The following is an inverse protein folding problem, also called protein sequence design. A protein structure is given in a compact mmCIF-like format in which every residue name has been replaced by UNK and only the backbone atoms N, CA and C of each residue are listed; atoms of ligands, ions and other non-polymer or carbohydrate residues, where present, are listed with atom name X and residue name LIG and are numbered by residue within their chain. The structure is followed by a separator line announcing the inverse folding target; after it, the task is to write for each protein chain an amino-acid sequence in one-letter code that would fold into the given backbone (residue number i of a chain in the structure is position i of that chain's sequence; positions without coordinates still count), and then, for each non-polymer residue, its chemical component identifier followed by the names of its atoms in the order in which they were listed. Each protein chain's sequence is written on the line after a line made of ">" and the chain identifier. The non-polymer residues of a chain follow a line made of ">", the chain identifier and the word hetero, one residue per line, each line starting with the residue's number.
data_IF_653369347033
#
_entry.id   IF_653369347033
#
_cell.length_a   1.000
_cell.length_b   1.000
_cell.length_c   1.000
_cell.angle_alpha   90.00
_cell.angle_beta   90.00
_cell.angle_gamma   90.00
#
_symmetry.space_group_name_H-M   'P 1'
#
loop_
_entity.id
_entity.type
_entity.pdbx_description
1 polymer ?
#
# COMPACT_ATOMS: atom_id res chain seq x y z
N UNK A 1 19.13 38.90 -25.73
CA UNK A 1 19.63 38.97 -24.85
C UNK A 1 18.19 37.98 -24.23
N UNK A 2 16.47 37.84 -24.93
CA UNK A 2 15.40 37.17 -24.93
C UNK A 2 15.80 35.61 -24.98
N UNK A 3 16.65 35.35 -26.06
CA UNK A 3 17.08 33.64 -26.56
C UNK A 3 17.83 33.02 -25.33
N UNK A 4 18.84 33.67 -24.70
CA UNK A 4 19.63 33.39 -23.56
C UNK A 4 18.86 33.13 -22.45
N UNK A 5 17.85 34.13 -21.98
CA UNK A 5 17.27 34.16 -20.88
C UNK A 5 16.46 32.80 -21.41
N UNK A 6 15.50 32.45 -22.56
CA UNK A 6 14.33 31.61 -22.76
C UNK A 6 15.03 30.06 -22.57
N UNK A 7 16.80 29.94 -22.93
CA UNK A 7 17.48 28.63 -23.10
C UNK A 7 18.08 28.21 -21.43
N UNK A 8 18.36 29.57 -20.43
CA UNK A 8 18.23 29.17 -19.29
C UNK A 8 16.90 28.52 -18.25
N UNK A 9 15.76 29.48 -18.63
CA UNK A 9 14.18 29.16 -18.35
C UNK A 9 13.95 27.91 -18.67
N UNK A 10 13.80 27.58 -19.65
CA UNK A 10 13.49 26.55 -20.33
C UNK A 10 14.72 24.45 -19.86
N UNK A 11 15.97 25.21 -19.62
CA UNK A 11 16.85 24.23 -19.29
C UNK A 11 16.08 24.03 -17.48
N UNK A 12 16.04 24.76 -16.94
CA UNK A 12 15.66 24.56 -15.32
C UNK A 12 14.87 24.29 -15.19
N UNK A 13 13.93 24.71 -15.99
CA UNK A 13 12.39 23.78 -16.01
C UNK A 13 12.22 22.12 -16.39
N UNK A 14 13.36 21.60 -17.05
CA UNK A 14 13.72 20.79 -17.90
C UNK A 14 14.35 19.94 -16.53
N UNK A 15 15.13 20.74 -15.75
CA UNK A 15 16.51 19.99 -14.50
C UNK A 15 14.98 19.42 -13.64
N UNK A 16 14.18 20.25 -12.71
CA UNK A 16 13.27 20.68 -12.16
C UNK A 16 12.07 19.59 -12.56
N UNK A 17 11.92 19.84 -13.53
CA UNK A 17 10.96 18.24 -13.97
C UNK A 17 11.35 16.96 -13.93
N UNK A 18 12.88 16.55 -14.60
CA UNK A 18 13.34 15.25 -14.43
C UNK A 18 13.26 14.89 -12.71
N UNK A 19 13.84 15.88 -11.71
CA UNK A 19 14.57 15.48 -10.57
C UNK A 19 13.32 15.75 -9.84
N UNK A 20 12.01 16.21 -10.15
CA UNK A 20 10.57 15.91 -9.49
C UNK A 20 10.62 14.22 -9.61
N UNK A 21 10.44 13.82 -10.80
CA UNK A 21 9.74 12.43 -11.40
C UNK A 21 10.66 11.75 -10.60
N UNK A 22 12.06 11.29 -11.28
CA UNK A 22 13.22 10.76 -9.86
C UNK A 22 13.00 10.91 -8.90
N UNK A 23 12.76 11.84 -8.30
CA UNK A 23 12.30 12.00 -6.61
C UNK A 23 10.52 10.89 -6.12
N UNK A 24 9.83 11.30 -7.15
CA UNK A 24 8.93 10.92 -6.87
C UNK A 24 8.96 9.37 -7.28
N UNK A 25 9.69 8.66 -8.08
CA UNK A 25 9.47 6.95 -8.43
C UNK A 25 9.85 6.44 -7.17
N UNK A 26 11.75 7.31 -6.81
CA UNK A 26 12.42 6.98 -5.77
C UNK A 26 11.58 6.37 -4.28
N UNK A 27 10.70 7.62 -3.93
CA UNK A 27 9.82 7.84 -2.86
C UNK A 27 8.70 5.87 -3.00
N UNK A 28 8.37 6.05 -4.28
CA UNK A 28 7.02 5.10 -4.74
C UNK A 28 8.24 3.66 -4.10
N UNK A 29 9.45 3.58 -5.16
CA UNK A 29 9.95 2.76 -4.98
C UNK A 29 10.16 1.87 -3.18
N UNK A 30 10.73 3.14 -2.38
CA UNK A 30 10.99 2.79 -1.21
C UNK A 30 9.55 2.66 -0.20
N UNK A 31 8.68 3.11 -0.41
CA UNK A 31 6.88 2.77 0.42
C UNK A 31 7.12 1.08 -0.09
N UNK A 32 6.98 0.67 -1.36
CA UNK A 32 7.05 -0.42 -1.95
C UNK A 32 7.94 -1.68 -1.34
N UNK A 33 9.17 -1.17 -1.41
CA UNK A 33 10.25 -1.94 -0.32
C UNK A 33 9.99 -2.29 0.89
N UNK A 34 9.79 -1.21 1.24
CA UNK A 34 8.81 -1.14 3.34
C UNK A 34 7.61 -1.89 3.04
N UNK A 35 6.88 -1.53 2.62
CA UNK A 35 5.69 -2.26 2.24
C UNK A 35 5.76 -4.06 2.49
N UNK A 36 6.63 -4.35 1.16
CA UNK A 36 7.15 -5.84 1.15
C UNK A 36 8.03 -6.80 2.42
N UNK A 37 8.88 -5.28 2.94
CA UNK A 37 9.51 -5.86 4.37
C UNK A 37 8.17 -6.55 5.42
N UNK A 38 7.22 -5.52 5.44
CA UNK A 38 6.11 -5.56 6.38
C UNK A 38 5.10 -6.94 6.03
N UNK A 39 5.40 -7.37 4.61
CA UNK A 39 4.16 -8.15 4.31
C UNK A 39 5.81 -9.57 4.58
N UNK A 40 6.56 -9.13 4.42
CA UNK A 40 7.68 -10.54 4.48
C UNK A 40 7.55 -10.88 6.36
N UNK A 41 7.64 -9.69 7.46
CA UNK A 41 7.68 -10.81 8.54
C UNK A 41 6.22 -10.95 8.84
N UNK A 42 4.63 -10.33 8.25
CA UNK A 42 4.00 -11.23 8.44
C UNK A 42 3.57 -13.04 7.46
N UNK A 43 4.55 -12.96 6.42
CA UNK A 43 4.81 -14.12 6.01
C UNK A 43 5.31 -15.38 7.17
N UNK A 44 6.08 -14.63 8.25
CA UNK A 44 6.77 -15.46 9.55
C UNK A 44 5.93 -15.56 10.39
N UNK A 45 4.61 -15.01 10.41
CA UNK A 45 3.42 -15.30 11.49
C UNK A 45 3.55 -14.12 12.48
N UNK A 46 4.15 -12.90 12.20
CA UNK A 46 4.25 -11.50 12.71
C UNK A 46 3.68 -10.69 11.87
N UNK A 47 2.25 -10.37 12.22
CA UNK A 47 1.63 -9.82 11.60
C UNK A 47 1.47 -8.25 12.28
N UNK A 48 2.11 -8.10 13.52
CA UNK A 48 1.88 -6.28 14.08
C UNK A 48 2.67 -5.37 13.82
N UNK A 49 3.66 -5.62 12.79
CA UNK A 49 3.99 -4.33 11.69
C UNK A 49 3.27 -3.87 10.68
N UNK A 50 2.84 -5.12 10.23
CA UNK A 50 1.89 -4.76 9.03
C UNK A 50 0.41 -3.96 9.54
N UNK A 51 -0.09 -4.94 10.29
CA UNK A 51 -1.35 -4.28 11.24
C UNK A 51 -1.12 -2.65 11.18
N UNK A 52 -0.10 -2.31 12.18
CA UNK A 52 0.71 -1.07 12.36
C UNK A 52 0.48 0.05 11.10
N UNK A 53 0.90 -0.51 10.22
CA UNK A 53 1.11 0.20 8.95
C UNK A 53 -0.16 0.39 8.37
N UNK A 54 -1.71 -0.67 8.11
CA UNK A 54 -2.43 -0.42 7.84
C UNK A 54 -4.05 -0.12 8.81
N UNK A 55 -3.60 -0.11 9.79
CA UNK A 55 -4.78 0.33 11.10
C UNK A 55 -4.39 1.77 11.70
N UNK A 56 -5.45 2.52 12.14
CA UNK A 56 -4.90 3.15 13.43
C UNK A 56 -4.93 2.49 14.64
N UNK A 57 -5.67 1.58 15.55
CA UNK A 57 -6.02 0.62 16.21
C UNK A 57 -6.24 -0.64 15.72
N UNK A 58 -5.94 -1.48 16.46
CA UNK A 58 -6.06 -2.93 16.06
C UNK A 58 -5.96 -4.08 17.16
N UNK A 59 -6.65 -5.19 17.69
CA UNK A 59 -6.77 -5.83 18.25
C UNK A 59 -7.39 -7.02 17.73
N UNK A 60 -6.15 -8.07 17.97
CA UNK A 60 -6.97 -9.67 18.04
C UNK A 60 -7.61 -10.23 18.65
N UNK A 61 -8.90 -10.73 18.16
CA UNK A 61 -10.24 -11.19 18.37
C UNK A 61 -10.17 -12.47 19.07
N UNK A 62 -9.35 -13.27 17.68
CA UNK A 62 -9.67 -15.03 17.89
C UNK A 62 -9.38 -15.62 16.90
N UNK A 63 -8.15 -16.22 16.85
CA UNK A 63 -7.72 -17.16 15.97
C UNK A 63 -8.00 -18.46 15.70
N UNK A 64 -8.43 -19.14 14.51
CA UNK A 64 -9.07 -20.72 13.72
C UNK A 64 -8.08 -21.17 13.32
N UNK A 65 -7.92 -22.07 13.38
CA UNK A 65 -6.73 -23.24 13.05
C UNK A 65 -7.29 -24.67 12.32
N UNK A 66 -6.74 -24.77 11.05
CA UNK A 66 -7.59 -26.41 10.55
C UNK A 66 -5.96 -26.88 10.14
N UNK A 67 -6.49 -27.90 9.36
CA UNK A 67 -5.46 -28.70 8.43
C UNK A 67 -4.71 -28.25 7.48
N UNK A 68 -5.11 -27.19 7.09
CA UNK A 68 -5.37 -26.38 5.84
C UNK A 68 -4.91 -25.12 5.95
N UNK A 69 -6.16 -24.24 7.01
CA UNK A 69 -5.89 -22.47 7.26
C UNK A 69 -5.89 -22.23 8.21
N UNK A 70 -4.84 -21.16 8.37
CA UNK A 70 -5.08 -20.53 9.84
C UNK A 70 -5.64 -19.16 9.70
N UNK A 71 -6.73 -19.13 10.58
CA UNK A 71 -7.36 -17.42 10.21
C UNK A 71 -7.58 -17.22 11.26
N UNK A 72 -7.06 -16.05 11.29
CA UNK A 72 -7.22 -14.70 12.32
C UNK A 72 -7.60 -13.48 12.26
N UNK A 73 -8.81 -12.96 12.97
CA UNK A 73 -9.61 -12.32 13.22
C UNK A 73 -9.47 -11.12 14.19
N UNK A 74 -9.36 -9.90 13.62
CA UNK A 74 -8.11 -8.88 13.90
C UNK A 74 -9.93 -8.06 14.13
N UNK A 75 -10.18 -7.21 15.47
CA UNK A 75 -10.63 -5.81 14.81
C UNK A 75 -9.96 -4.54 15.06
N UNK A 76 -10.42 -3.66 13.83
CA UNK A 76 -9.76 -2.70 13.12
C UNK A 76 -10.36 -1.57 13.61
N UNK A 77 -9.80 -0.41 14.03
CA UNK A 77 -10.35 1.08 13.88
C UNK A 77 -9.97 1.70 12.76
N UNK A 78 -10.76 1.74 11.58
CA UNK A 78 -10.06 2.70 10.74
C UNK A 78 -10.23 4.46 10.36
N UNK A 79 -11.45 4.66 11.52
CA UNK A 79 -11.70 6.01 11.74
C UNK A 79 -11.77 6.15 13.09
N UNK A 80 -11.08 7.79 13.31
CA UNK A 80 -11.49 7.68 14.70
C UNK A 80 -12.48 8.44 14.53
N UNK A 81 -13.32 9.88 14.06
CA UNK A 81 -14.15 10.22 14.36
C UNK A 81 -15.03 10.02 12.23
N UNK A 82 -15.97 9.96 12.14
CA UNK A 82 -16.84 9.06 13.34
C UNK A 82 -16.16 7.55 13.57
N UNK A 83 -16.12 7.39 14.64
CA UNK A 83 -15.60 6.05 15.22
C UNK A 83 -16.09 4.99 14.51
N UNK A 84 -15.33 4.06 13.52
CA UNK A 84 -16.01 2.90 12.78
C UNK A 84 -14.88 1.61 13.21
N UNK A 85 -15.68 0.33 13.31
CA UNK A 85 -14.83 -0.45 13.88
C UNK A 85 -15.23 -1.28 12.84
N UNK A 86 -14.18 -2.01 12.14
CA UNK A 86 -14.10 -3.28 11.40
C UNK A 86 -13.76 -4.51 11.81
N UNK A 87 -14.08 -5.86 11.05
CA UNK A 87 -13.01 -6.71 10.94
C UNK A 87 -12.42 -6.91 9.87
N UNK A 88 -11.10 -7.10 10.43
CA UNK A 88 -9.59 -7.83 9.24
C UNK A 88 -9.88 -8.94 9.48
N UNK A 89 -10.22 -10.18 8.37
CA UNK A 89 -9.67 -11.14 8.19
C UNK A 89 -8.93 -11.48 7.92
N UNK A 90 -7.62 -12.22 8.10
CA UNK A 90 -6.24 -12.62 7.81
C UNK A 90 -6.55 -14.43 7.60
N UNK A 91 -6.38 -14.75 6.29
CA UNK A 91 -6.04 -16.20 5.97
C UNK A 91 -4.69 -16.47 5.58
N UNK A 92 -4.40 -17.72 5.87
CA UNK A 92 -2.64 -18.12 5.80
C UNK A 92 -3.14 -19.29 5.56
N UNK A 93 -3.09 -20.05 4.27
CA UNK A 93 -3.29 -21.78 4.28
C UNK A 93 -1.61 -22.17 4.69
N UNK A 94 -2.06 -23.23 5.52
CA UNK A 94 -0.91 -23.87 6.16
C UNK A 94 -0.18 -25.24 5.42
N UNK A 95 -0.36 -25.32 4.03
CA UNK A 95 -0.39 -26.18 2.66
C UNK A 95 -0.46 -25.53 1.72
N UNK A 96 0.00 -26.04 0.65
CA UNK A 96 -0.02 -25.71 -0.63
C UNK A 96 -1.42 -25.57 -1.62
N UNK A 97 -1.73 -24.34 -1.52
CA UNK A 97 -3.42 -24.72 -2.32
C UNK A 97 -3.60 -24.25 -3.46
N UNK A 98 -4.87 -24.51 -3.75
CA UNK A 98 -5.01 -23.76 -5.44
C UNK A 98 -5.18 -22.42 -5.15
N UNK A 99 -4.48 -21.28 -5.88
CA UNK A 99 -4.59 -19.89 -6.35
C UNK A 99 -4.89 -19.33 -7.48
N UNK A 100 -5.28 -18.63 -8.18
CA UNK A 100 -5.11 -17.47 -8.94
C UNK A 100 -3.64 -17.36 -9.41
N UNK A 101 -3.54 -17.45 -10.53
CA UNK A 101 -2.11 -17.39 -11.46
C UNK A 101 -2.01 -16.45 -12.37
N UNK A 102 -3.45 -15.65 -12.26
CA UNK A 102 -3.07 -14.02 -12.97
C UNK A 102 -4.36 -13.61 -12.26
N UNK A 103 -4.01 -12.24 -12.98
CA UNK A 103 -5.11 -11.03 -12.01
C UNK A 103 -6.66 -11.03 -12.28
N UNK A 104 -6.63 -12.07 -13.41
CA UNK A 104 -7.98 -11.50 -14.21
C UNK A 104 -8.70 -13.31 -14.37
N UNK A 105 -8.57 -14.29 -13.21
CA UNK A 105 -8.20 -15.89 -13.41
C UNK A 105 -10.20 -15.60 -13.03
N UNK A 106 -10.81 -16.14 -13.85
CA UNK A 106 -12.33 -16.22 -14.20
C UNK A 106 -12.75 -17.26 -13.24
N UNK A 107 -11.97 -17.95 -12.98
CA UNK A 107 -12.17 -19.58 -12.44
C UNK A 107 -11.83 -19.42 -10.88
N UNK A 108 -11.62 -18.47 -10.21
CA UNK A 108 -11.39 -18.22 -8.54
C UNK A 108 -12.67 -17.69 -7.92
N UNK A 109 -12.76 -18.85 -7.14
CA UNK A 109 -14.29 -18.84 -6.05
C UNK A 109 -13.75 -17.56 -4.84
N UNK A 110 -13.02 -17.44 -4.21
CA UNK A 110 -11.96 -16.93 -3.03
C UNK A 110 -13.26 -15.90 -2.91
N UNK A 111 -13.94 -16.37 -1.68
CA UNK A 111 -14.99 -15.31 -1.27
C UNK A 111 -15.24 -14.90 0.45
N UNK A 112 -15.01 -14.02 0.81
CA UNK A 112 -15.97 -14.10 2.32
C UNK A 112 -17.83 -13.29 1.84
N UNK A 113 -18.49 -14.29 2.32
CA UNK A 113 -19.71 -14.31 2.59
C UNK A 113 -20.22 -13.70 3.72
N UNK A 114 -20.59 -12.74 4.40
CA UNK A 114 -20.94 -12.13 5.87
C UNK A 114 -22.62 -11.82 5.86
N UNK A 115 -22.95 -12.14 6.30
CA UNK A 115 -24.26 -11.17 6.93
C UNK A 115 -24.59 -10.92 8.26
N UNK A 116 -24.81 -9.65 8.22
CA UNK A 116 -25.45 -9.06 9.27
C UNK A 116 -26.45 -8.31 9.58
N UNK A 117 -27.53 -8.43 10.57
CA UNK A 117 -28.89 -7.49 10.72
C UNK A 117 -29.37 -7.31 9.15
N UNK A 118 -29.49 -8.30 8.17
CA UNK A 118 -30.02 -7.90 6.99
C UNK A 118 -29.36 -7.58 6.03
N UNK A 119 -27.88 -6.98 6.59
CA UNK A 119 -26.28 -6.75 4.86
C UNK A 119 -26.45 -8.11 4.69
N UNK A 120 -25.76 -7.59 3.56
CA UNK A 120 -24.59 -8.86 3.01
C UNK A 120 -23.69 -8.15 2.35
N UNK A 121 -22.19 -8.73 3.18
CA UNK A 121 -21.57 -8.53 2.47
C UNK A 121 -20.48 -9.86 1.60
N UNK A 122 -20.57 -9.57 0.73
CA UNK A 122 -20.36 -10.33 -0.59
C UNK A 122 -18.66 -9.80 -1.16
N UNK A 123 -17.32 -10.17 -0.93
CA UNK A 123 -15.99 -9.95 -1.12
C UNK A 123 -16.30 -10.35 -2.92
N UNK A 124 -16.80 -10.83 -3.57
CA UNK A 124 -16.61 -10.97 -5.41
C UNK A 124 -17.41 -9.54 -5.74
N UNK A 125 -18.83 -8.93 -4.76
CA UNK A 125 -19.10 -7.75 -5.62
C UNK A 125 -18.54 -6.72 -5.17
N UNK A 126 -17.43 -6.26 -4.22
CA UNK A 126 -17.09 -5.23 -3.41
C UNK A 126 -15.91 -4.56 -4.80
N UNK A 127 -16.23 -3.23 -5.13
CA UNK A 127 -15.42 -2.40 -5.72
C UNK A 127 -14.51 -2.47 -5.75
N UNK A 128 -13.92 -2.17 -4.50
CA UNK A 128 -12.64 -2.21 -3.93
C UNK A 128 -11.74 -3.34 -4.22
N UNK A 129 -12.01 -4.33 -4.38
CA UNK A 129 -11.11 -5.49 -4.58
C UNK A 129 -10.95 -5.41 -6.48
N UNK A 130 -11.81 -5.39 -7.25
CA UNK A 130 -11.98 -4.77 -8.81
C UNK A 130 -12.26 -5.90 -9.25
N UNK A 131 -11.94 -6.45 -10.43
CA UNK A 131 -11.92 -7.42 -11.03
C UNK A 131 -10.61 -8.52 -10.65
N UNK A 132 -10.41 -8.18 -9.50
CA UNK A 132 -8.91 -9.00 -9.45
C UNK A 132 -9.25 -10.44 -8.53
N UNK A 133 -8.98 -11.22 -8.78
CA UNK A 133 -9.08 -12.33 -7.76
C UNK A 133 -7.80 -12.25 -6.53
N UNK A 134 -8.83 -12.75 -5.26
CA UNK A 134 -8.44 -12.35 -3.99
C UNK A 134 -7.27 -13.26 -3.79
N UNK A 135 -7.57 -14.33 -4.47
CA UNK A 135 -6.15 -15.43 -3.99
C UNK A 135 -5.26 -15.21 -4.63
N UNK A 136 -4.95 -14.12 -5.55
CA UNK A 136 -3.89 -13.40 -6.57
C UNK A 136 -2.97 -13.00 -5.36
N UNK A 137 -3.57 -12.43 -4.51
CA UNK A 137 -2.56 -12.17 -3.45
C UNK A 137 -1.76 -12.78 -2.62
N UNK A 138 -2.07 -14.02 -2.66
CA UNK A 138 -1.12 -15.35 -2.01
C UNK A 138 -0.16 -15.34 -3.00
N UNK A 139 0.32 -15.23 -4.01
CA UNK A 139 1.20 -15.32 -5.22
C UNK A 139 2.40 -14.18 -4.71
N UNK A 140 2.00 -13.06 -3.97
CA UNK A 140 3.14 -12.35 -3.85
C UNK A 140 3.31 -12.46 -1.90
N UNK A 141 2.30 -12.65 -1.28
CA UNK A 141 2.15 -12.63 0.29
C UNK A 141 1.62 -13.52 1.10
N UNK A 142 1.45 -14.72 0.64
CA UNK A 142 1.79 -16.21 1.59
C UNK A 142 0.16 -15.93 2.29
N UNK A 143 -0.21 -14.95 2.61
CA UNK A 143 -1.47 -14.76 2.87
C UNK A 143 -2.47 -13.78 2.23
N UNK A 144 -3.89 -14.09 2.54
CA UNK A 144 -5.15 -12.74 1.79
C UNK A 144 -5.92 -11.95 3.10
N UNK A 145 -6.03 -11.18 2.72
CA UNK A 145 -7.30 -10.93 4.31
C UNK A 145 -8.60 -10.00 3.41
N UNK A 146 -9.76 -10.21 4.17
CA UNK A 146 -10.75 -9.26 3.85
C UNK A 146 -10.76 -7.86 5.01
N UNK A 147 -10.33 -6.93 4.57
CA UNK A 147 -11.09 -5.94 5.07
C UNK A 147 -12.75 -5.19 4.85
N UNK A 148 -12.29 -3.94 5.59
CA UNK A 148 -14.25 -3.05 5.74
C UNK A 148 -15.23 -3.94 5.63
N UNK A 149 -15.31 -4.98 6.66
CA UNK A 149 -16.94 -5.64 7.45
C UNK A 149 -16.97 -4.74 8.64
N UNK A 150 -17.76 -3.96 8.22
CA UNK A 150 -18.06 -2.67 9.62
C UNK A 150 -18.81 -3.73 10.82
N UNK A 151 -18.88 -3.11 11.63
CA UNK A 151 -18.87 -3.67 13.29
C UNK A 151 -19.61 -2.74 13.94
N UNK A 152 -20.62 -2.75 14.27
CA UNK A 152 -21.60 -2.35 15.45
C UNK A 152 -21.36 -2.79 16.37
N UNK A 153 -21.66 -2.14 18.08
CA UNK A 153 -21.44 -2.54 19.31
C UNK A 153 -21.63 -3.69 19.66
N UNK A 154 -22.93 -3.95 19.27
CA UNK A 154 -23.57 -5.26 19.51
C UNK A 154 -24.59 -5.84 17.85
N UNK A 155 -23.74 -6.70 17.59
CA UNK A 155 -24.32 -7.50 16.48
C UNK A 155 -23.72 -8.89 16.26
N UNK A 156 -24.55 -10.06 15.50
CA UNK A 156 -24.36 -11.19 15.46
C UNK A 156 -24.02 -11.58 14.13
N UNK A 157 -22.78 -12.15 13.51
CA UNK A 157 -22.29 -12.40 11.88
C UNK A 157 -22.26 -13.68 11.50
N UNK A 158 -22.72 -13.95 10.98
CA UNK A 158 -22.64 -15.51 10.23
C UNK A 158 -21.16 -14.90 9.31
N UNK A 159 -20.65 -15.86 9.55
CA UNK A 159 -19.04 -15.77 8.66
C UNK A 159 -19.00 -16.86 7.83
N UNK A 160 -19.21 -17.14 6.51
CA UNK A 160 -18.41 -18.16 5.56
C UNK A 160 -17.30 -17.45 4.71
N UNK A 161 -16.46 -17.96 4.56
CA UNK A 161 -15.33 -18.39 3.70
C UNK A 161 -15.04 -19.32 2.42
N UNK A 162 -14.60 -19.16 1.50
CA UNK A 162 -14.70 -19.90 0.27
C UNK A 162 -13.34 -19.85 0.31
N UNK A 163 -12.76 -20.96 -0.59
CA UNK A 163 -11.28 -21.29 -1.20
C UNK A 163 -11.46 -20.49 -2.91
N UNK A 164 -10.59 -20.89 -3.53
CA UNK A 164 -10.83 -21.26 -4.80
C UNK A 164 -11.59 -21.60 -5.43
N UNK A 165 -11.58 -23.00 -5.32
CA UNK A 165 -12.31 -23.96 -5.91
C UNK A 165 -13.94 -23.79 -5.55
N UNK A 166 -14.86 -22.60 -4.47
CA UNK A 166 -16.05 -22.98 -3.79
C UNK A 166 -16.14 -23.95 -2.82
N UNK A 167 -14.82 -23.90 -1.92
CA UNK A 167 -14.85 -24.78 -0.62
C UNK A 167 -15.15 -24.15 0.87
N UNK A 168 -15.90 -23.98 1.04
CA UNK A 168 -16.63 -23.69 2.27
C UNK A 168 -15.20 -24.48 3.33
N UNK A 169 -14.36 -23.31 3.75
CA UNK A 169 -12.54 -23.19 4.51
C UNK A 169 -13.39 -23.12 6.11
N UNK A 170 -14.20 -22.02 5.83
CA UNK A 170 -14.57 -21.44 7.57
C UNK A 170 -16.14 -21.07 7.40
N UNK A 171 -16.94 -21.57 8.49
CA UNK A 171 -17.96 -21.09 8.79
C UNK A 171 -18.27 -21.27 10.71
N UNK A 172 -18.99 -19.84 10.39
CA UNK A 172 -19.40 -19.41 12.28
C UNK A 172 -20.37 -18.33 12.40
N UNK A 173 -21.44 -18.39 13.52
CA UNK A 173 -21.72 -17.15 14.03
C UNK A 173 -21.01 -16.75 15.09
N UNK A 174 -20.85 -15.84 14.61
CA UNK A 174 -20.09 -14.55 15.75
C UNK A 174 -21.05 -13.72 16.68
N UNK A 175 -21.22 -13.91 17.55
CA UNK A 175 -21.83 -12.74 18.66
C UNK A 175 -20.70 -11.79 18.81
N UNK A 176 -20.74 -10.76 18.81
CA UNK A 176 -19.42 -9.21 18.94
C UNK A 176 -19.98 -8.67 19.98
N UNK A 177 -19.54 -8.08 21.02
CA UNK A 177 -19.41 -7.28 21.91
C UNK A 177 -18.54 -6.12 21.82
N UNK A 178 -17.97 -5.50 20.97
CA UNK A 178 -16.57 -4.66 21.46
C UNK A 178 -17.22 -3.35 21.93
N UNK A 179 -16.32 -3.31 22.83
CA UNK A 179 -16.15 -1.79 23.52
C UNK A 179 -15.22 -0.69 22.80
N UNK A 180 -16.37 -0.27 22.32
CA UNK A 180 -16.06 0.98 21.37
C UNK A 180 -15.34 2.45 22.48
N UNK A 181 -15.51 2.60 23.38
CA UNK A 181 -15.30 3.88 24.33
C UNK A 181 -13.70 4.05 24.22
N UNK A 182 -13.42 5.30 24.15
CA UNK A 182 -12.25 5.84 23.92
C UNK A 182 -11.18 5.60 24.97
N UNK A 183 -11.52 4.94 26.12
CA UNK A 183 -10.79 4.39 27.41
C UNK A 183 -10.39 3.18 26.90
N UNK A 184 -11.39 2.55 26.36
CA UNK A 184 -11.38 0.56 26.03
C UNK A 184 -10.31 0.76 24.64
N UNK A 185 -10.33 1.26 23.79
CA UNK A 185 -9.37 1.75 22.86
C UNK A 185 -8.00 2.00 22.87
N UNK A 186 -8.08 3.03 24.01
CA UNK A 186 -6.62 3.10 24.37
C UNK A 186 -5.90 2.11 25.16
N UNK A 187 -6.54 1.25 26.09
CA UNK A 187 -6.20 0.74 26.96
C UNK A 187 -5.98 -0.94 26.27
N UNK A 188 -6.75 -1.74 25.54
CA UNK A 188 -7.11 -2.75 24.92
C UNK A 188 -6.34 -2.92 23.40
N UNK A 189 -6.15 -2.18 22.17
CA UNK A 189 -5.94 -1.62 21.25
C UNK A 189 -4.60 -1.59 20.97
N UNK A 190 -3.87 -2.18 19.87
CA UNK A 190 -2.44 -1.82 19.42
C UNK A 190 -2.61 -0.38 18.61
N UNK A 191 -1.94 0.79 19.22
CA UNK A 191 -1.76 1.56 18.12
C UNK A 191 -1.05 1.38 16.58
N UNK A 192 -1.72 1.62 15.41
CA UNK A 192 -0.40 1.61 14.09
C UNK A 192 0.20 2.92 14.75
N UNK A 193 1.20 3.35 13.03
CA UNK A 193 2.11 3.92 12.90
C UNK A 193 1.66 5.33 13.23
N UNK A 194 2.05 6.44 13.41
CA UNK A 194 1.90 7.46 13.40
C UNK A 194 2.27 7.99 11.69
N UNK A 195 1.94 8.92 10.84
CA UNK A 195 2.78 9.37 10.17
C UNK A 195 4.06 9.79 10.38
N UNK A 196 4.70 10.51 11.04
CA UNK A 196 5.84 10.46 11.34
C UNK A 196 6.71 9.20 11.43
N UNK A 197 6.06 8.00 12.47
CA UNK A 197 6.55 7.01 12.07
C UNK A 197 6.76 6.22 11.27
N UNK A 198 6.00 6.29 10.31
CA UNK A 198 5.71 6.02 9.16
C UNK A 198 6.85 6.83 8.31
N UNK A 199 7.01 8.04 7.91
CA UNK A 199 7.79 8.67 6.78
C UNK A 199 9.44 8.51 7.71
N UNK A 200 9.83 8.21 8.96
CA UNK A 200 11.14 7.95 9.62
C UNK A 200 11.39 6.22 9.21
N UNK A 201 10.39 5.34 9.27
CA UNK A 201 11.12 4.56 8.63
C UNK A 201 11.22 4.30 7.07
N UNK A 202 10.36 4.61 6.48
CA UNK A 202 10.75 4.78 5.12
C UNK A 202 12.00 5.67 4.48
N UNK A 203 12.11 6.87 5.16
CA UNK A 203 13.28 7.44 5.39
C UNK A 203 14.51 6.88 6.27
N UNK A 204 14.16 5.79 6.97
CA UNK A 204 15.72 4.96 7.75
C UNK A 204 16.80 4.86 6.92
N UNK A 205 16.87 4.17 5.88
CA UNK A 205 18.08 4.37 4.66
C UNK A 205 17.68 5.30 4.13
N UNK A 206 18.81 6.80 4.36
CA UNK A 206 18.86 7.95 3.74
C UNK A 206 19.80 7.94 2.48
N UNK A 207 19.91 6.56 1.97
CA UNK A 207 20.77 6.24 0.71
C UNK A 207 19.86 6.26 -0.11
N UNK A 208 18.27 6.36 -0.12
CA UNK A 208 17.75 6.12 -0.84
C UNK A 208 17.67 7.27 -1.91
N UNK A 209 17.60 8.34 -1.30
CA UNK A 209 17.98 9.41 -2.31
C UNK A 209 19.39 9.69 -3.13
N UNK A 210 20.42 9.03 -3.10
CA UNK A 210 21.52 8.81 -3.27
C UNK A 210 21.29 9.34 -5.13
N UNK A 211 20.30 8.54 -5.17
CA UNK A 211 20.18 8.54 -7.06
C UNK A 211 19.18 9.52 -7.18
N UNK A 212 18.49 10.65 -6.82
CA UNK A 212 17.92 11.81 -7.10
C UNK A 212 19.20 12.83 -6.78
N UNK A 213 19.95 12.51 -6.09
CA UNK A 213 21.54 13.38 -6.54
C UNK A 213 22.07 13.26 -7.43
N UNK A 214 22.77 12.59 -7.81
CA UNK A 214 23.33 11.52 -8.56
C UNK A 214 22.63 12.54 -10.22
N UNK A 215 21.15 12.35 -10.21
CA UNK A 215 20.70 12.74 -11.37
C UNK A 215 20.94 14.07 -11.71
N UNK A 216 20.02 14.55 -10.31
CA UNK A 216 20.70 16.31 -10.84
C UNK A 216 21.81 16.59 -10.56
N UNK A 217 23.01 16.24 -10.18
CA UNK A 217 24.29 16.45 -10.30
C UNK A 217 24.73 16.49 -11.71
N UNK A 218 24.02 15.10 -12.39
CA UNK A 218 24.34 15.25 -14.07
C UNK A 218 23.43 15.90 -14.53
N UNK A 219 22.66 16.38 -14.38
CA UNK A 219 21.79 17.00 -15.27
C UNK A 219 21.93 18.90 -15.40
N UNK A 220 22.57 19.23 -14.11
CA UNK A 220 23.60 20.49 -14.13
C UNK A 220 24.32 20.68 -14.61
N UNK A 221 25.36 19.17 -14.07
CA UNK A 221 26.70 19.64 -15.82
C UNK A 221 26.44 19.31 -17.21
N UNK A 222 25.16 18.73 -17.47
CA UNK A 222 25.04 18.82 -18.75
C UNK A 222 24.33 20.41 -19.25
N UNK A 223 23.57 20.95 -17.84
CA UNK A 223 23.11 22.03 -18.60
C UNK A 223 24.63 23.44 -18.67
N UNK A 224 25.30 23.13 -17.76
CA UNK A 224 26.33 24.06 -17.83
C UNK A 224 27.19 23.90 -19.01
N UNK A 225 27.93 22.81 -19.17
CA UNK A 225 28.46 22.22 -20.24
C UNK A 225 27.90 22.84 -21.58
N UNK A 226 26.29 22.67 -21.45
CA UNK A 226 25.72 22.77 -22.97
C UNK A 226 24.82 24.74 -23.23
N UNK A 227 24.91 24.96 -21.81
CA UNK A 227 24.70 26.70 -21.64
C UNK A 227 26.43 27.16 -22.19
N UNK A 228 27.69 26.79 -21.79
CA UNK A 228 28.73 27.59 -22.63
C UNK A 228 29.11 27.09 -23.80
N UNK A 229 28.53 26.09 -24.64
CA UNK A 229 28.55 25.46 -25.78
C UNK A 229 27.17 26.32 -26.91
N UNK A 230 26.30 26.02 -26.38
CA UNK A 230 25.25 27.30 -26.75
C UNK A 230 25.83 29.04 -26.99
N UNK A 231 26.40 29.36 -25.78
CA UNK A 231 26.62 30.98 -25.64
C UNK A 231 27.72 31.21 -26.15
N UNK A 232 28.98 30.54 -26.69
CA UNK A 232 30.22 30.49 -27.34
C UNK A 232 29.58 30.37 -28.80
N UNK A 233 28.83 29.84 -29.39
CA UNK A 233 28.15 29.51 -30.82
C UNK A 233 27.90 30.91 -31.45
N UNK A 234 26.79 31.23 -30.13
CA UNK A 234 25.84 32.24 -30.25
C UNK A 234 26.97 34.00 -30.55
N UNK A 235 28.03 33.34 -30.08
CA UNK A 235 28.28 35.31 -29.54
C UNK A 235 29.70 34.98 -31.14
N UNK A 236 29.82 33.96 -31.34
CA UNK A 236 30.23 33.10 -32.97
C UNK A 236 29.38 34.04 -34.23
N UNK A 237 28.78 33.42 -33.80
CA UNK A 237 27.19 33.91 -35.15
C UNK A 237 27.64 35.03 -35.31
N UNK A 238 27.35 36.03 -33.83
CA UNK A 238 27.27 37.27 -34.21
C UNK A 238 28.26 38.56 -34.61
N UNK A 239 29.78 37.98 -34.22
CA UNK A 239 31.29 38.22 -34.53
C UNK A 239 30.52 38.42 -36.31
N UNK A 240 30.35 36.93 -37.17
CA UNK A 240 30.38 37.12 -38.36
C UNK A 240 29.15 37.89 -38.97
N UNK A 241 28.09 38.32 -38.29
CA UNK A 241 27.40 38.95 -38.76
C UNK A 241 27.39 40.40 -38.25
N UNK A 242 28.37 40.52 -37.31
CA UNK A 242 29.16 42.66 -37.43
C UNK A 242 29.94 42.52 -38.41
N UNK A 243 30.29 41.24 -39.02
CA UNK A 243 31.67 41.66 -39.71
C UNK A 243 31.91 41.24 -41.03
N UNK A 244 30.65 41.86 -41.73
CA UNK A 244 29.89 41.99 -43.20
C UNK A 244 29.18 42.97 -43.09
#
# INVERSE_FOLDING_TARGET
>A
MLKKIGYIIGTTILILLITVFTLYNTIQRRINEYYYQLVSEANDGNFDNFLRYQTNYHQLAFVEEDENYQILFYVTISHVEPLSAQYLIIIRPLKNIKIAEKPNDENDQTRAYITYNGEIYDSKHLKHYGNFPISYGLNKNRFYYYSNINLKQTDTHNITLYDYNDIVIYQKTIENSVDLSKESIENNFVRGFTTRETIQLIGKDSNYLVIVYVVFGVLVAFAILGGVYYFKKWNLDKKQEEGN
#
